data_IF_898522400540
#
_entry.id   IF_898522400540
#
_cell.length_a   1.000
_cell.length_b   1.000
_cell.length_c   1.000
_cell.angle_alpha   90.00
_cell.angle_beta   90.00
_cell.angle_gamma   90.00
#
_symmetry.space_group_name_H-M   'P 1'
#
loop_
_entity.id
_entity.type
_entity.pdbx_description
1 polymer ?
#
# COMPACT_ATOMS: atom_id res chain seq x y z
N UNK A 1 38.50 -11.79 -36.57
CA UNK A 1 37.62 -11.43 -36.93
C UNK A 1 36.04 -11.95 -36.30
N UNK A 2 35.60 -11.60 -35.20
CA UNK A 2 34.19 -12.81 -34.71
C UNK A 2 33.24 -12.03 -34.18
N UNK A 3 31.74 -11.87 -35.50
CA UNK A 3 30.72 -11.49 -34.60
C UNK A 3 29.99 -12.04 -33.34
N UNK A 4 29.37 -10.94 -32.95
CA UNK A 4 28.46 -11.23 -31.62
C UNK A 4 27.67 -10.33 -31.75
N UNK A 5 26.79 -10.51 -32.93
CA UNK A 5 25.05 -10.10 -32.78
C UNK A 5 24.55 -11.32 -32.19
N UNK A 6 24.18 -10.04 -30.57
CA UNK A 6 23.17 -10.59 -29.59
C UNK A 6 21.44 -11.28 -30.73
N UNK A 7 21.20 -12.40 -30.35
CA UNK A 7 19.51 -12.54 -31.14
C UNK A 7 18.95 -11.50 -30.53
N UNK A 8 18.56 -10.27 -31.50
CA UNK A 8 17.22 -9.85 -31.44
C UNK A 8 16.08 -10.32 -31.56
N UNK A 9 14.91 -10.22 -30.94
CA UNK A 9 14.02 -11.25 -30.90
C UNK A 9 13.13 -10.28 -32.14
N UNK A 10 12.59 -11.69 -32.63
CA UNK A 10 11.99 -11.32 -34.61
C UNK A 10 10.56 -10.92 -34.40
N UNK A 11 10.21 -9.86 -34.63
CA UNK A 11 8.90 -9.47 -34.38
C UNK A 11 7.79 -10.64 -34.71
N UNK A 12 8.19 -11.61 -35.91
CA UNK A 12 7.12 -12.74 -36.08
C UNK A 12 7.90 -13.67 -35.09
N UNK A 13 8.62 -13.86 -34.12
CA UNK A 13 8.67 -14.79 -32.75
C UNK A 13 7.95 -14.17 -31.89
N UNK A 14 7.89 -13.26 -31.45
CA UNK A 14 7.11 -12.43 -30.50
C UNK A 14 5.64 -12.81 -30.67
N UNK A 15 5.03 -12.51 -32.23
CA UNK A 15 3.84 -12.76 -32.72
C UNK A 15 3.30 -13.90 -32.26
N UNK A 16 4.16 -15.32 -32.69
CA UNK A 16 4.25 -16.51 -32.69
C UNK A 16 3.30 -17.38 -31.32
N UNK A 17 4.66 -16.09 -30.17
CA UNK A 17 4.52 -16.46 -28.99
C UNK A 17 3.69 -15.45 -28.19
N UNK A 18 2.86 -14.61 -28.19
CA UNK A 18 1.91 -14.00 -28.19
C UNK A 18 0.47 -15.10 -28.49
N UNK A 19 0.34 -15.33 -29.85
CA UNK A 19 -0.80 -16.14 -29.69
C UNK A 19 -0.84 -17.37 -29.25
N UNK A 20 0.11 -17.81 -28.70
CA UNK A 20 -0.03 -19.34 -27.97
C UNK A 20 -0.31 -18.49 -26.64
N UNK A 21 0.24 -17.65 -26.12
CA UNK A 21 -0.17 -17.21 -24.22
C UNK A 21 -1.92 -16.83 -24.64
N UNK A 22 -2.48 -16.56 -25.32
CA UNK A 22 -3.42 -15.95 -25.22
C UNK A 22 -4.64 -17.17 -25.84
N UNK A 23 -4.38 -18.14 -26.66
CA UNK A 23 -5.13 -19.68 -26.34
C UNK A 23 -4.99 -20.34 -24.94
N UNK A 24 -4.38 -19.71 -23.83
CA UNK A 24 -4.31 -20.34 -22.74
C UNK A 24 -5.02 -20.07 -21.71
N UNK A 25 -5.88 -18.73 -22.15
CA UNK A 25 -6.60 -17.92 -21.31
C UNK A 25 -8.38 -18.07 -21.50
N UNK A 26 -8.61 -18.80 -22.56
CA UNK A 26 -10.33 -19.32 -23.06
C UNK A 26 -10.41 -20.62 -22.21
N UNK A 27 -9.56 -21.23 -21.23
CA UNK A 27 -9.91 -22.94 -20.08
C UNK A 27 -10.47 -21.40 -19.36
N UNK A 28 -11.89 -21.62 -19.13
CA UNK A 28 -12.36 -20.74 -17.81
C UNK A 28 -11.90 -21.55 -16.20
N UNK A 29 -12.07 -21.48 -15.12
CA UNK A 29 -12.00 -21.91 -13.81
C UNK A 29 -13.32 -22.19 -13.54
N UNK A 30 -14.32 -22.03 -14.40
CA UNK A 30 -15.68 -22.68 -13.77
C UNK A 30 -15.53 -24.26 -13.01
N UNK A 31 -15.13 -25.17 -13.17
CA UNK A 31 -15.09 -26.42 -12.59
C UNK A 31 -14.53 -26.24 -10.91
N UNK A 32 -14.05 -24.98 -11.00
CA UNK A 32 -13.73 -24.99 -8.92
C UNK A 32 -14.56 -24.51 -8.44
N UNK A 33 -15.88 -24.25 -9.20
CA UNK A 33 -16.85 -23.51 -7.73
C UNK A 33 -17.78 -25.10 -7.56
N UNK A 34 -17.79 -25.94 -8.03
CA UNK A 34 -18.73 -27.22 -7.86
C UNK A 34 -17.92 -28.38 -6.91
N UNK A 35 -17.70 -27.62 -5.69
CA UNK A 35 -17.32 -28.86 -4.50
C UNK A 35 -18.94 -28.65 -3.39
N UNK A 36 -19.33 -29.83 -3.57
CA UNK A 36 -20.47 -29.50 -2.34
C UNK A 36 -19.74 -29.74 -0.87
N UNK A 37 -20.27 -29.14 0.04
CA UNK A 37 -19.61 -28.95 1.45
C UNK A 37 -20.14 -29.85 2.55
N UNK A 38 -19.45 -31.31 2.12
CA UNK A 38 -19.06 -32.15 3.04
C UNK A 38 -19.23 -31.38 4.65
N UNK A 39 -20.55 -31.55 5.58
CA UNK A 39 -20.53 -30.99 6.82
C UNK A 39 -19.35 -31.73 7.62
N UNK A 40 -18.46 -31.17 8.11
CA UNK A 40 -17.67 -31.52 9.21
C UNK A 40 -17.59 -30.84 10.55
N UNK A 41 -18.00 -30.70 11.27
CA UNK A 41 -17.41 -29.54 12.60
C UNK A 41 -16.30 -29.10 12.50
N UNK A 42 -15.54 -28.58 12.33
CA UNK A 42 -14.18 -27.89 12.84
C UNK A 42 -14.64 -26.82 14.39
N UNK A 43 -13.65 -26.88 15.12
CA UNK A 43 -13.90 -26.14 16.22
C UNK A 43 -13.52 -24.31 15.92
N UNK A 44 -14.22 -23.58 16.91
CA UNK A 44 -14.50 -22.20 16.59
C UNK A 44 -12.92 -21.74 16.48
N UNK A 45 -11.92 -21.72 15.37
CA UNK A 45 -10.83 -20.65 15.24
C UNK A 45 -11.13 -19.15 15.54
N UNK A 46 -11.18 -18.65 16.88
CA UNK A 46 -11.23 -16.88 16.02
C UNK A 46 -10.00 -16.49 15.46
N UNK A 47 -10.59 -16.02 14.24
CA UNK A 47 -9.82 -15.09 13.46
C UNK A 47 -9.98 -13.44 14.05
N UNK A 48 -8.52 -13.47 14.27
CA UNK A 48 -8.51 -11.87 14.97
C UNK A 48 -8.97 -11.26 13.81
N UNK A 49 -10.46 -10.28 13.94
CA UNK A 49 -10.83 -9.11 13.16
C UNK A 49 -10.30 -8.38 13.01
N UNK A 50 -9.31 -8.28 12.63
CA UNK A 50 -8.45 -6.75 11.79
C UNK A 50 -9.37 -6.10 10.77
N UNK A 51 -9.74 -5.12 10.44
CA UNK A 51 -10.55 -4.14 9.36
C UNK A 51 -10.63 -5.62 8.44
N UNK A 52 -11.51 -5.68 7.38
CA UNK A 52 -11.40 -6.41 6.34
C UNK A 52 -10.89 -5.58 5.20
N UNK A 53 -9.15 -5.88 4.93
CA UNK A 53 -8.89 -5.66 3.90
C UNK A 53 -9.64 -5.59 2.28
N UNK A 54 -10.03 -4.54 1.55
CA UNK A 54 -10.28 -4.66 0.21
C UNK A 54 -9.81 -5.62 -0.71
N UNK A 55 -11.30 -5.79 -1.51
CA UNK A 55 -10.26 -7.17 -2.29
C UNK A 55 -9.96 -6.73 -3.53
N UNK A 56 -9.16 -5.72 -3.73
CA UNK A 56 -8.17 -5.12 -4.39
C UNK A 56 -6.84 -5.18 -3.49
N UNK A 57 -7.04 -4.73 -2.18
CA UNK A 57 -5.48 -4.76 -1.25
C UNK A 57 -5.42 -6.05 -1.35
N UNK A 58 -6.33 -6.84 -0.87
CA UNK A 58 -5.82 -8.26 -0.88
C UNK A 58 -5.18 -9.29 -2.13
N UNK A 59 -5.78 -8.46 -3.49
CA UNK A 59 -4.78 -9.21 -4.37
C UNK A 59 -3.03 -7.90 -4.85
N UNK A 60 -3.71 -7.53 -4.84
CA UNK A 60 -1.83 -6.66 -4.24
C UNK A 60 -1.14 -7.48 -3.20
N UNK A 61 -2.00 -7.66 -2.20
CA UNK A 61 -0.80 -8.13 -1.12
C UNK A 61 -0.61 -9.81 -1.47
N UNK A 62 -1.00 -10.10 -1.58
CA UNK A 62 -0.81 -11.72 -2.48
C UNK A 62 0.22 -12.00 -3.80
N UNK A 63 0.16 -10.96 -4.26
CA UNK A 63 1.11 -10.79 -5.99
C UNK A 63 2.42 -10.12 -5.11
N UNK A 64 2.37 -9.32 -3.87
CA UNK A 64 3.76 -8.53 -3.87
C UNK A 64 4.31 -9.64 -2.71
N UNK A 65 3.72 -10.56 -1.95
CA UNK A 65 4.05 -11.99 -1.41
C UNK A 65 4.43 -12.86 -2.00
N UNK A 66 3.84 -13.21 -3.12
CA UNK A 66 4.54 -14.24 -4.37
C UNK A 66 5.64 -13.60 -4.75
N UNK A 67 5.16 -12.29 -5.26
CA UNK A 67 7.03 -12.01 -5.80
C UNK A 67 8.10 -11.88 -5.00
N UNK A 68 8.16 -11.76 -3.86
CA UNK A 68 8.94 -11.52 -2.66
C UNK A 68 9.17 -13.04 -2.58
N UNK A 69 8.24 -14.07 -2.17
CA UNK A 69 8.92 -15.45 -2.45
C UNK A 69 9.80 -16.08 -3.36
N UNK A 70 8.87 -15.31 -4.75
CA UNK A 70 9.80 -16.35 -5.95
C UNK A 70 11.31 -15.84 -5.85
N UNK A 71 11.67 -14.52 -5.77
CA UNK A 71 12.74 -14.35 -5.52
C UNK A 71 13.70 -14.48 -4.21
N UNK A 72 13.07 -14.81 -2.99
CA UNK A 72 13.77 -14.71 -1.46
C UNK A 72 13.37 -16.21 -1.05
N UNK A 73 12.14 -16.91 -1.00
CA UNK A 73 11.71 -17.68 -0.41
C UNK A 73 12.63 -18.86 -0.14
N UNK A 74 13.69 -19.10 -1.26
CA UNK A 74 14.19 -20.49 -0.43
C UNK A 74 15.12 -19.96 0.72
N UNK A 75 15.49 -19.06 0.79
CA UNK A 75 16.39 -18.59 2.22
C UNK A 75 15.23 -18.55 3.17
N UNK A 76 13.99 -18.66 3.17
CA UNK A 76 13.02 -18.07 4.53
C UNK A 76 12.34 -19.76 4.87
N UNK A 77 12.24 -20.25 6.28
CA UNK A 77 11.74 -20.46 6.71
C UNK A 77 10.03 -20.62 6.75
N UNK A 78 9.56 -21.47 7.37
CA UNK A 78 8.36 -21.60 7.03
C UNK A 78 7.63 -20.72 8.13
N UNK A 79 8.13 -20.48 9.15
CA UNK A 79 7.78 -19.50 10.63
C UNK A 79 8.06 -18.37 9.59
N UNK A 80 9.35 -18.00 8.93
CA UNK A 80 9.47 -16.83 8.54
C UNK A 80 8.05 -16.14 7.59
N UNK A 81 8.21 -17.23 6.31
CA UNK A 81 6.97 -17.10 5.75
C UNK A 81 5.34 -16.60 6.28
N UNK A 82 4.98 -16.89 7.10
CA UNK A 82 4.00 -16.83 8.03
C UNK A 82 4.23 -15.31 8.70
N UNK A 83 5.29 -15.31 9.18
CA UNK A 83 5.08 -13.69 10.05
C UNK A 83 5.38 -12.59 9.04
N UNK A 84 5.91 -12.77 7.23
CA UNK A 84 5.98 -11.97 6.46
C UNK A 84 4.39 -11.30 5.88
N UNK A 85 4.16 -12.73 5.73
CA UNK A 85 2.06 -12.62 5.58
C UNK A 85 1.47 -11.97 6.29
N UNK A 86 2.08 -12.23 8.23
CA UNK A 86 0.88 -11.23 8.73
C UNK A 86 1.66 -9.56 8.36
N UNK A 87 2.85 -9.49 8.53
CA UNK A 87 3.48 -8.14 8.54
C UNK A 87 2.88 -7.43 7.27
N UNK A 88 2.80 -8.24 6.17
CA UNK A 88 2.03 -7.38 4.78
C UNK A 88 0.52 -7.28 5.21
N UNK A 89 -0.23 -7.82 5.79
CA UNK A 89 -1.28 -7.84 5.91
C UNK A 89 -1.79 -6.63 6.79
N UNK A 90 -0.60 -6.28 7.64
CA UNK A 90 -0.80 -4.97 8.91
C UNK A 90 -0.65 -3.81 8.33
N UNK A 91 0.74 -3.97 7.26
CA UNK A 91 0.87 -3.08 6.39
C UNK A 91 0.00 -2.33 5.17
N UNK A 92 -0.58 -3.07 4.81
CA UNK A 92 -1.56 -2.85 3.24
C UNK A 92 -2.82 -1.69 4.04
N UNK A 93 -3.04 -1.68 5.29
CA UNK A 93 -4.05 -0.74 5.50
C UNK A 93 -3.40 0.52 5.42
N UNK A 94 -2.31 0.35 6.33
CA UNK A 94 -1.85 1.99 5.84
C UNK A 94 -1.17 2.79 4.60
N UNK A 95 -0.59 1.49 3.42
CA UNK A 95 -0.56 1.74 2.11
C UNK A 95 -1.81 2.13 1.36
N UNK A 96 -2.92 1.63 1.66
CA UNK A 96 -4.10 2.26 1.40
C UNK A 96 -4.72 3.91 1.23
N UNK A 97 -4.25 3.45 2.98
CA UNK A 97 -4.50 5.58 3.09
C UNK A 97 -3.57 6.81 2.57
N UNK A 98 -2.59 5.96 2.65
CA UNK A 98 -1.37 6.55 1.45
C UNK A 98 -1.47 6.98 0.04
N UNK A 99 -2.23 5.81 -0.28
CA UNK A 99 -2.95 6.00 -2.00
C UNK A 99 -4.34 6.78 -2.16
N UNK A 100 -5.19 6.92 -0.96
CA UNK A 100 -6.07 7.75 -0.93
C UNK A 100 -5.69 9.51 -0.21
N UNK A 101 -4.19 9.36 -0.33
CA UNK A 101 -4.32 10.71 -0.10
C UNK A 101 -3.96 11.73 -1.01
N UNK A 102 -5.42 12.82 -1.31
CA UNK A 102 -5.18 14.05 -1.79
C UNK A 102 -3.82 14.28 -2.29
N UNK A 103 -2.82 14.52 -3.91
CA UNK A 103 -1.91 14.80 -4.78
C UNK A 103 -2.48 15.59 -5.87
N UNK A 104 -1.84 16.62 -6.20
CA UNK A 104 -2.03 16.96 -7.22
C UNK A 104 -0.74 16.44 -8.22
N UNK A 105 -1.02 16.75 -9.75
CA UNK A 105 0.51 16.88 -10.72
C UNK A 105 1.30 17.53 -10.19
N UNK A 106 1.29 18.67 -8.78
CA UNK A 106 2.19 19.36 -8.74
C UNK A 106 2.76 19.45 -7.68
N UNK A 107 2.28 18.17 -6.60
CA UNK A 107 2.77 18.17 -5.55
C UNK A 107 4.14 17.25 -5.75
N UNK A 108 5.37 17.79 -5.43
CA UNK A 108 6.44 17.17 -5.79
C UNK A 108 6.99 16.39 -4.73
N UNK A 109 7.75 15.56 -4.82
CA UNK A 109 8.68 14.94 -3.12
C UNK A 109 9.21 15.57 -2.58
N UNK A 110 9.29 15.29 -1.31
CA UNK A 110 9.47 16.25 -0.18
C UNK A 110 11.15 15.87 0.12
N UNK A 111 11.88 17.28 -0.49
CA UNK A 111 13.23 17.67 -0.91
C UNK A 111 14.10 17.46 0.56
N UNK A 112 13.50 18.54 1.11
CA UNK A 112 14.14 18.86 2.32
C UNK A 112 13.27 18.56 3.66
N UNK A 113 13.85 18.04 4.48
CA UNK A 113 13.09 18.45 6.32
C UNK A 113 13.30 19.94 6.68
N UNK A 114 12.06 20.12 7.16
CA UNK A 114 12.16 21.56 7.53
C UNK A 114 11.44 21.09 9.09
N UNK A 115 12.51 20.88 10.10
CA UNK A 115 12.14 20.55 11.78
C UNK A 115 11.32 21.62 12.15
N UNK A 116 10.31 21.14 13.29
CA UNK A 116 9.39 22.27 13.74
C UNK A 116 9.68 22.93 14.43
N UNK A 117 11.08 24.14 14.74
CA UNK A 117 11.63 24.33 15.75
C UNK A 117 11.62 25.42 16.34
N UNK A 118 10.75 26.15 15.26
CA UNK A 118 9.99 27.47 15.76
C UNK A 118 8.51 27.60 15.94
N UNK A 119 7.60 26.59 16.62
CA UNK A 119 6.43 27.47 17.19
C UNK A 119 6.96 28.51 17.78
N UNK A 120 6.65 29.80 17.39
CA UNK A 120 6.77 31.28 17.47
C UNK A 120 5.49 30.91 19.28
N UNK A 121 6.23 30.98 20.26
CA UNK A 121 5.06 31.50 21.42
C UNK A 121 3.93 32.42 20.87
N UNK A 122 3.39 32.08 20.63
CA UNK A 122 2.41 33.55 20.15
C UNK A 122 2.25 34.56 21.33
N UNK A 123 2.48 35.56 21.39
CA UNK A 123 2.58 36.22 22.14
C UNK A 123 1.79 36.68 22.79
N UNK A 124 1.35 36.73 24.02
CA UNK A 124 0.28 36.00 25.09
C UNK A 124 -0.26 37.93 24.86
N UNK A 125 -1.68 38.05 24.50
CA UNK A 125 -1.90 39.22 24.79
C UNK A 125 -1.51 40.23 25.78
N UNK A 126 -1.00 41.40 25.74
CA UNK A 126 -0.48 42.32 27.06
C UNK A 126 -2.17 42.51 27.53
N UNK A 127 -2.51 42.68 29.06
CA UNK A 127 -3.65 43.29 29.25
C UNK A 127 -3.77 44.47 29.04
N UNK A 128 -4.83 45.52 28.54
CA UNK A 128 -4.99 46.50 28.13
C UNK A 128 -4.44 47.76 29.68
N UNK A 129 -3.40 48.77 29.45
CA UNK A 129 -3.36 49.56 30.33
C UNK A 129 -4.63 50.28 30.42
N UNK A 130 -4.65 50.45 31.87
CA UNK A 130 -6.65 51.52 32.47
C UNK A 130 -6.46 52.65 31.72
N UNK A 131 -7.20 53.29 31.40
CA UNK A 131 -7.67 54.65 31.30
C UNK A 131 -7.41 55.46 32.28
N UNK A 132 -6.53 56.07 32.27
CA UNK A 132 -6.33 57.21 33.60
C UNK A 132 -7.77 57.88 33.63
N UNK A 133 -8.47 58.18 34.73
CA UNK A 133 -9.64 58.81 35.59
C UNK A 133 -9.37 60.33 35.00
N UNK A 134 -10.04 60.57 33.65
CA UNK A 134 -9.95 62.58 33.90
C UNK A 134 -10.80 62.45 34.71
N UNK A 135 -10.25 63.46 35.35
CA UNK A 135 -11.18 64.28 36.47
C UNK A 135 -12.26 65.46 35.93
N UNK A 136 -13.55 65.46 36.96
CA UNK A 136 -14.25 65.99 36.62
C UNK A 136 -14.31 67.65 36.85
N UNK A 137 -14.26 68.73 36.58
CA UNK A 137 -14.77 69.70 36.61
C UNK A 137 -16.00 70.89 35.80
N UNK A 138 -16.87 71.10 36.32
CA UNK A 138 -17.69 72.38 36.39
C UNK A 138 -17.46 73.54 37.00
N UNK A 139 -18.27 74.61 36.39
CA UNK A 139 -19.34 75.25 37.38
C UNK A 139 -20.84 74.97 36.12
#
# INVERSE_FOLDING_TARGET
>A
MGSKNGSAISRREFARRAALVSAAASLSPADLLTREPATAPAPPSQAPSGPKLSLESQAELESRLQAVFSHYGSRLSDAQKADLRRLAADGQAALDRLRAYPTDNSDGPALYLKPLIEREKKPSPMPASAKSAGAATKP
#
